data_IF_013092727728
#
_entry.id   IF_013092727728
#
_cell.length_a   1.000
_cell.length_b   1.000
_cell.length_c   1.000
_cell.angle_alpha   90.00
_cell.angle_beta   90.00
_cell.angle_gamma   90.00
#
_symmetry.space_group_name_H-M   'P 1'
#
loop_
_entity.id
_entity.type
_entity.pdbx_description
1 polymer ?
#
# COMPACT_ATOMS: atom_id res chain seq x y z
N UNK A 1 11.56 -31.95 30.90
CA UNK A 1 10.58 -31.02 31.42
C UNK A 1 9.92 -31.13 29.96
N UNK A 2 9.31 -32.61 30.02
CA UNK A 2 8.48 -32.59 28.54
C UNK A 2 8.03 -31.79 27.97
N UNK A 3 8.49 -30.80 26.70
CA UNK A 3 7.86 -30.19 25.87
C UNK A 3 6.62 -30.53 25.51
N UNK A 4 5.34 -30.96 25.63
CA UNK A 4 4.11 -31.42 25.00
C UNK A 4 3.82 -29.80 23.74
N UNK A 5 3.18 -30.48 22.80
CA UNK A 5 2.38 -28.62 22.38
C UNK A 5 1.71 -28.72 22.99
N UNK A 6 1.71 -27.31 23.51
CA UNK A 6 0.26 -27.10 24.02
C UNK A 6 -1.02 -27.20 22.79
N UNK A 7 -2.11 -27.62 23.01
CA UNK A 7 -3.47 -27.83 22.21
C UNK A 7 -4.23 -26.35 22.51
N UNK A 8 -4.01 -25.58 21.85
CA UNK A 8 -5.61 -24.78 21.59
C UNK A 8 -6.70 -24.85 21.62
N UNK A 9 -7.84 -24.46 22.04
CA UNK A 9 -9.15 -24.75 21.37
C UNK A 9 -9.55 -24.06 20.45
N UNK A 10 -10.46 -24.47 19.47
CA UNK A 10 -10.79 -24.02 18.05
C UNK A 10 -11.33 -22.47 17.84
N UNK A 11 -12.12 -22.06 19.36
CA UNK A 11 -12.60 -20.82 19.23
C UNK A 11 -12.07 -19.96 20.96
N UNK A 12 -11.31 -18.56 20.46
CA UNK A 12 -10.30 -18.20 21.23
C UNK A 12 -11.22 -16.78 21.52
N UNK A 13 -11.06 -16.78 22.63
CA UNK A 13 -11.22 -15.16 23.51
C UNK A 13 -10.23 -14.41 23.72
N UNK A 14 -10.06 -12.91 23.12
CA UNK A 14 -8.90 -11.95 23.42
C UNK A 14 -8.99 -11.26 23.88
N UNK A 15 -8.55 -10.58 24.68
CA UNK A 15 -8.43 -9.54 25.05
C UNK A 15 -7.44 -8.42 24.86
N UNK A 16 -7.77 -7.28 23.95
CA UNK A 16 -6.53 -6.51 23.29
C UNK A 16 -7.16 -5.02 24.43
N UNK A 17 -6.14 -4.62 25.69
CA UNK A 17 -6.67 -3.37 25.72
C UNK A 17 -7.85 -3.20 26.15
N UNK A 18 -8.41 -3.74 26.76
CA UNK A 18 -9.64 -3.57 27.30
C UNK A 18 -10.82 -4.19 26.37
N UNK A 19 -10.38 -4.17 25.47
CA UNK A 19 -11.71 -4.76 24.12
C UNK A 19 -11.65 -6.51 23.80
N UNK A 20 -12.76 -6.48 23.99
CA UNK A 20 -12.88 -8.43 23.90
C UNK A 20 -13.38 -8.79 22.60
N UNK A 21 -12.68 -9.29 22.10
CA UNK A 21 -12.24 -10.58 20.29
C UNK A 21 -12.74 -11.86 20.76
N UNK A 22 -13.64 -12.60 19.30
CA UNK A 22 -13.66 -14.10 19.84
C UNK A 22 -13.20 -14.50 18.17
N UNK A 23 -12.43 -15.49 18.14
CA UNK A 23 -12.48 -16.18 16.28
C UNK A 23 -11.60 -17.64 16.87
N UNK A 24 -11.41 -17.66 15.80
CA UNK A 24 -11.13 -18.92 15.54
C UNK A 24 -9.37 -19.47 15.59
N UNK A 25 -9.04 -20.61 16.05
CA UNK A 25 -7.17 -20.36 15.40
C UNK A 25 -7.15 -20.43 14.63
N UNK A 26 -7.75 -21.17 13.47
CA UNK A 26 -7.70 -21.05 12.33
C UNK A 26 -7.44 -19.60 11.52
N UNK A 27 -8.04 -18.64 11.97
CA UNK A 27 -8.24 -17.49 11.86
C UNK A 27 -6.68 -16.85 12.32
N UNK A 28 -6.24 -16.65 13.67
CA UNK A 28 -4.96 -16.45 14.41
C UNK A 28 -3.71 -16.49 13.65
N UNK A 29 -3.97 -17.93 13.43
CA UNK A 29 -2.71 -18.81 12.74
C UNK A 29 -2.68 -18.21 11.22
N UNK A 30 -3.95 -17.49 10.47
CA UNK A 30 -3.55 -17.55 9.35
C UNK A 30 -2.35 -17.19 8.01
N UNK A 31 -1.66 -16.13 8.47
CA UNK A 31 -0.51 -15.91 8.61
C UNK A 31 0.34 -16.54 9.16
N UNK A 32 1.28 -17.16 8.97
CA UNK A 32 2.21 -18.21 9.69
C UNK A 32 3.25 -17.29 10.14
N UNK A 33 3.80 -15.91 9.45
CA UNK A 33 4.71 -15.01 9.90
C UNK A 33 4.33 -14.07 11.34
N UNK A 34 3.07 -14.26 11.48
CA UNK A 34 2.20 -13.29 12.15
C UNK A 34 2.92 -13.25 13.37
N UNK A 35 2.86 -12.29 14.45
CA UNK A 35 3.15 -12.81 15.97
C UNK A 35 1.86 -13.29 16.70
N UNK A 36 0.81 -13.77 15.84
CA UNK A 36 -0.80 -14.06 16.42
C UNK A 36 -0.14 -15.49 15.81
N UNK A 37 0.10 -15.76 15.09
CA UNK A 37 0.36 -17.30 14.44
C UNK A 37 1.81 -17.84 15.53
N UNK A 38 2.55 -16.93 15.49
CA UNK A 38 3.48 -17.25 16.57
C UNK A 38 3.23 -17.40 18.47
N UNK A 39 2.15 -16.32 18.92
CA UNK A 39 1.54 -16.54 20.21
C UNK A 39 1.06 -18.14 20.10
N UNK A 40 0.09 -18.11 18.64
CA UNK A 40 -0.87 -19.74 19.09
C UNK A 40 -0.18 -20.98 18.79
N UNK A 41 0.81 -20.82 18.41
CA UNK A 41 1.91 -22.02 17.73
C UNK A 41 2.13 -23.01 18.80
N UNK A 42 1.65 -22.94 20.19
CA UNK A 42 1.49 -24.05 21.01
C UNK A 42 3.57 -24.32 22.16
N UNK A 43 4.36 -23.22 21.19
CA UNK A 43 5.26 -23.16 21.35
C UNK A 43 5.73 -22.28 22.58
N UNK A 44 4.65 -21.28 23.28
CA UNK A 44 4.63 -20.81 24.18
C UNK A 44 3.96 -21.15 25.27
N UNK A 45 4.06 -20.42 26.31
CA UNK A 45 3.52 -20.57 27.64
C UNK A 45 2.22 -19.12 27.69
N UNK A 46 1.41 -19.13 27.58
CA UNK A 46 -0.11 -18.15 27.63
C UNK A 46 -0.19 -18.67 28.68
N UNK A 47 -0.91 -17.48 29.18
CA UNK A 47 -1.75 -17.26 30.71
C UNK A 47 -3.26 -16.88 30.30
N UNK A 48 -4.17 -17.04 30.63
CA UNK A 48 -5.13 -16.68 30.52
C UNK A 48 -5.88 -15.50 31.42
N UNK A 49 -6.45 -14.23 30.96
CA UNK A 49 -7.37 -13.75 32.46
C UNK A 49 -7.80 -14.60 32.98
N UNK A 50 -8.75 -14.04 34.40
CA UNK A 50 -9.71 -14.63 34.80
C UNK A 50 -11.35 -15.26 34.57
N UNK A 51 -11.50 -14.51 32.93
CA UNK A 51 -12.80 -14.46 32.18
C UNK A 51 -12.43 -15.86 31.15
N UNK A 52 -10.97 -16.49 30.92
CA UNK A 52 -9.88 -16.97 30.53
C UNK A 52 -10.25 -16.97 28.51
N UNK A 53 -9.91 -15.37 28.78
CA UNK A 53 -9.49 -14.58 27.79
C UNK A 53 -7.47 -13.99 27.74
N UNK A 54 -7.35 -14.76 26.50
CA UNK A 54 -5.63 -14.26 26.01
C UNK A 54 -5.40 -12.92 26.01
N UNK A 55 -4.38 -11.77 27.24
CA UNK A 55 -4.69 -10.77 27.39
C UNK A 55 -3.17 -10.27 26.19
N UNK A 56 -3.72 -9.29 25.64
CA UNK A 56 -2.57 -8.29 24.28
C UNK A 56 -2.30 -6.97 24.75
N UNK A 57 -1.28 -6.80 25.43
CA UNK A 57 -1.57 -5.37 25.65
C UNK A 57 -1.09 -3.83 24.46
N UNK A 58 -1.96 -4.37 23.36
CA UNK A 58 -2.36 -3.10 22.24
C UNK A 58 -3.68 -2.49 22.14
N UNK A 59 -3.59 -1.21 21.75
CA UNK A 59 -5.08 -0.55 21.65
C UNK A 59 -5.85 -1.38 20.84
N UNK A 60 -6.63 -2.12 21.12
CA UNK A 60 -7.99 -2.63 20.43
C UNK A 60 -9.03 -1.87 19.72
N UNK A 61 -9.04 -0.70 19.33
CA UNK A 61 -9.90 0.41 18.64
C UNK A 61 -9.09 -0.09 17.06
N UNK A 62 -8.05 -0.98 16.94
CA UNK A 62 -7.60 -1.15 15.24
C UNK A 62 -7.81 -2.35 14.74
N UNK A 63 -7.48 -3.21 16.16
CA UNK A 63 -7.62 -4.60 16.53
C UNK A 63 -8.46 -5.61 15.29
N UNK A 64 -9.62 -4.70 15.58
CA UNK A 64 -10.57 -5.08 14.53
C UNK A 64 -10.56 -5.35 12.67
N UNK A 65 -9.70 -4.45 12.18
CA UNK A 65 -9.13 -4.10 11.04
C UNK A 65 -8.01 -5.33 10.47
N UNK A 66 -7.31 -5.39 11.77
CA UNK A 66 -6.60 -6.81 11.52
C UNK A 66 -6.93 -8.30 11.72
N UNK A 67 -8.07 -8.34 12.61
CA UNK A 67 -8.90 -9.25 12.62
C UNK A 67 -9.79 -9.37 11.71
N UNK A 68 -10.06 -8.59 10.92
CA UNK A 68 -10.96 -8.66 9.62
C UNK A 68 -9.68 -9.52 8.60
N UNK A 69 -9.06 -8.60 8.35
CA UNK A 69 -7.41 -8.70 7.71
C UNK A 69 -7.56 -10.18 7.23
N UNK A 70 -7.60 -11.08 8.56
CA UNK A 70 -7.12 -11.95 8.54
C UNK A 70 -8.27 -13.13 8.61
N UNK A 71 -9.37 -12.89 9.16
CA UNK A 71 -10.57 -13.27 8.33
C UNK A 71 -11.32 -13.38 6.56
N UNK A 72 -10.87 -12.13 5.49
CA UNK A 72 -11.01 -12.08 4.58
C UNK A 72 -9.39 -12.30 3.61
N UNK A 73 -8.99 -11.89 4.18
CA UNK A 73 -7.40 -11.74 2.97
C UNK A 73 -6.84 -10.92 2.32
N UNK A 74 -7.74 -9.77 3.08
CA UNK A 74 -8.15 -8.26 2.35
C UNK A 74 -8.01 -7.41 3.18
N UNK A 75 -7.53 -5.83 2.99
CA UNK A 75 -7.86 -4.98 4.31
C UNK A 75 -9.27 -3.96 3.49
N UNK A 76 -10.10 -4.58 4.48
CA UNK A 76 -10.79 -3.24 3.79
C UNK A 76 -11.41 -1.76 4.90
N UNK A 77 -10.93 -0.99 4.84
CA UNK A 77 -11.22 0.33 5.39
C UNK A 77 -11.95 1.26 4.87
N UNK A 78 -12.87 2.45 5.80
CA UNK A 78 -13.98 3.08 5.83
C UNK A 78 -13.53 4.18 4.79
N UNK A 79 -14.36 4.82 3.59
CA UNK A 79 -13.66 6.10 2.95
C UNK A 79 -12.96 7.24 4.24
N UNK A 80 -11.99 7.36 3.83
CA UNK A 80 -11.48 8.67 4.55
C UNK A 80 -11.28 8.38 5.67
N UNK A 81 -10.54 6.94 5.92
CA UNK A 81 -10.09 6.34 6.97
C UNK A 81 -8.78 7.67 7.34
N UNK A 82 -8.61 7.84 8.50
CA UNK A 82 -7.31 8.97 8.87
C UNK A 82 -6.41 8.32 9.47
N UNK A 83 -7.18 7.38 10.17
CA UNK A 83 -6.01 6.17 11.15
C UNK A 83 -5.05 5.55 10.35
N UNK A 84 -4.56 5.39 9.53
CA UNK A 84 -3.63 4.95 8.60
C UNK A 84 -2.18 4.25 9.55
N UNK A 85 -2.03 5.62 10.32
CA UNK A 85 -0.74 5.52 11.02
C UNK A 85 -0.90 4.50 12.09
N UNK A 86 -1.92 5.00 13.25
CA UNK A 86 -2.27 4.09 13.84
C UNK A 86 -2.35 2.52 13.56
N UNK A 87 -3.14 2.30 12.75
CA UNK A 87 -2.99 1.05 11.90
C UNK A 87 -1.56 0.60 11.53
N UNK A 88 -0.88 1.14 10.61
CA UNK A 88 0.46 0.34 10.56
C UNK A 88 1.51 0.36 11.46
N UNK A 89 1.45 1.06 12.60
CA UNK A 89 1.74 1.09 13.85
C UNK A 89 1.23 -0.97 14.29
N UNK A 90 -0.14 -1.25 14.37
CA UNK A 90 -0.49 -2.33 14.93
C UNK A 90 0.00 -3.46 13.72
N UNK A 91 -0.55 -3.48 12.51
CA UNK A 91 0.05 -4.14 11.26
C UNK A 91 1.49 -4.34 11.87
N UNK A 92 2.57 -3.55 12.13
CA UNK A 92 3.88 -3.88 12.31
C UNK A 92 4.03 -4.46 13.29
N UNK A 93 3.56 -4.48 14.71
CA UNK A 93 3.36 -4.90 16.27
C UNK A 93 3.14 -6.79 15.74
N UNK A 94 1.53 -6.78 14.96
CA UNK A 94 1.52 -8.32 14.76
C UNK A 94 2.13 -8.82 14.08
N UNK A 95 3.24 -7.84 12.96
CA UNK A 95 4.08 -8.64 12.09
C UNK A 95 3.12 -8.95 10.75
N UNK A 96 1.95 -7.99 10.18
CA UNK A 96 1.27 -8.27 9.09
C UNK A 96 1.78 -7.80 8.04
N UNK A 97 2.76 -8.00 7.26
CA UNK A 97 3.17 -8.06 6.21
C UNK A 97 2.15 -7.57 4.96
N UNK A 98 1.63 -8.37 4.93
CA UNK A 98 0.32 -8.06 3.31
C UNK A 98 -0.55 -6.67 4.12
N UNK A 99 -0.76 -6.71 5.23
CA UNK A 99 -1.65 -5.10 5.74
C UNK A 99 -0.64 -4.19 5.60
N UNK A 100 0.41 -3.95 5.63
CA UNK A 100 1.64 -2.99 5.54
C UNK A 100 1.63 -3.02 3.84
N UNK A 101 1.77 -3.87 3.02
CA UNK A 101 1.83 -3.59 1.51
C UNK A 101 0.49 -3.02 0.86
N UNK A 102 -0.82 -3.34 1.78
CA UNK A 102 -2.04 -3.02 1.25
C UNK A 102 -2.13 -1.56 1.67
N UNK A 103 -1.78 -1.15 2.79
CA UNK A 103 -1.65 0.46 3.73
C UNK A 103 -0.60 1.32 2.47
N UNK A 104 0.26 0.92 1.98
CA UNK A 104 1.50 1.27 1.28
C UNK A 104 0.24 2.35 0.46
N UNK A 105 0.55 3.50 -0.30
CA UNK A 105 -0.19 4.44 -1.09
C UNK A 105 -0.13 3.90 -2.56
N UNK A 106 -1.32 3.02 -2.98
CA UNK A 106 -1.22 2.57 -3.87
C UNK A 106 -0.81 3.67 -4.92
N UNK A 107 0.05 2.85 -5.54
CA UNK A 107 1.14 3.90 -7.12
C UNK A 107 -0.18 3.53 -7.96
N UNK A 108 -0.16 5.14 -8.19
CA UNK A 108 -1.20 5.25 -9.63
C UNK A 108 -0.31 4.32 -10.61
N UNK A 109 -0.60 3.50 -11.58
CA UNK A 109 -0.22 2.75 -12.44
C UNK A 109 -0.10 3.86 -13.95
N UNK A 110 -0.03 5.53 -13.16
CA UNK A 110 -0.07 6.12 -14.67
C UNK A 110 1.66 6.63 -14.17
N UNK A 111 2.00 6.66 -15.59
CA UNK A 111 3.33 6.91 -15.85
C UNK A 111 4.23 5.44 -15.33
N UNK A 112 3.84 4.05 -15.28
CA UNK A 112 4.86 2.97 -15.33
C UNK A 112 5.81 2.85 -16.44
N UNK A 113 5.73 3.11 -17.96
CA UNK A 113 6.08 3.37 -19.11
C UNK A 113 7.47 4.39 -19.07
N UNK A 114 7.15 4.99 -17.69
CA UNK A 114 8.18 6.27 -17.95
C UNK A 114 10.01 5.75 -17.32
N UNK A 115 10.64 5.51 -17.36
CA UNK A 115 12.42 5.29 -17.26
C UNK A 115 12.76 6.32 -16.35
N UNK A 116 12.11 7.70 -16.17
CA UNK A 116 12.57 8.58 -15.60
C UNK A 116 11.87 8.94 -14.40
N UNK A 117 10.51 8.35 -14.27
CA UNK A 117 9.56 8.44 -13.06
C UNK A 117 9.72 6.95 -12.27
N UNK A 118 10.87 6.23 -12.29
CA UNK A 118 11.27 5.04 -11.46
C UNK A 118 10.30 5.51 -10.14
N UNK A 119 10.87 6.38 -9.45
CA UNK A 119 10.28 6.04 -7.82
C UNK A 119 9.05 6.67 -7.68
N UNK A 120 7.87 6.07 -6.80
CA UNK A 120 6.92 6.00 -6.79
C UNK A 120 6.41 7.57 -6.35
N UNK A 121 8.01 7.65 -5.29
CA UNK A 121 7.23 9.87 -4.35
C UNK A 121 7.16 10.56 -5.76
N UNK A 122 7.71 9.68 -6.77
CA UNK A 122 8.41 11.39 -8.26
C UNK A 122 7.12 10.78 -9.26
N UNK A 123 6.35 9.71 -8.97
CA UNK A 123 4.80 9.98 -9.73
C UNK A 123 3.80 10.63 -8.53
N UNK A 124 3.18 9.99 -7.37
CA UNK A 124 2.74 10.44 -6.39
C UNK A 124 3.20 12.38 -6.59
N UNK A 125 4.24 13.00 -6.46
CA UNK A 125 4.58 14.26 -6.81
C UNK A 125 3.56 15.19 -7.62
N UNK A 126 4.14 14.78 -9.14
CA UNK A 126 3.59 14.83 -10.31
C UNK A 126 2.06 14.64 -10.31
N UNK A 127 1.26 13.89 -9.98
CA UNK A 127 0.07 13.71 -10.25
C UNK A 127 -0.28 14.68 -8.86
N UNK A 128 -0.35 14.81 -7.85
CA UNK A 128 -0.10 15.72 -7.12
C UNK A 128 -0.29 17.11 -7.18
N UNK A 129 0.31 17.88 -8.56
CA UNK A 129 0.54 19.12 -9.29
C UNK A 129 -0.33 18.86 -10.14
N UNK A 130 -0.95 18.04 -10.91
CA UNK A 130 -2.55 18.00 -11.98
C UNK A 130 -3.27 18.35 -11.32
N UNK A 131 -4.16 19.08 -12.32
CA UNK A 131 -5.25 19.00 -11.90
C UNK A 131 -6.48 18.18 -11.40
N UNK A 132 -7.22 17.81 -10.72
CA UNK A 132 -8.07 17.12 -10.22
C UNK A 132 -8.64 16.29 -11.55
N UNK A 133 -9.41 16.63 -12.42
CA UNK A 133 -9.75 16.59 -13.95
C UNK A 133 -8.70 15.90 -14.57
N UNK A 134 -8.15 15.84 -14.52
CA UNK A 134 -6.87 15.81 -15.07
C UNK A 134 -5.89 14.38 -15.22
N UNK A 135 -6.31 13.82 -13.74
CA UNK A 135 -5.70 12.81 -12.62
C UNK A 135 -6.21 11.35 -13.09
N UNK A 136 -6.08 11.28 -14.26
CA UNK A 136 -6.79 9.67 -15.25
C UNK A 136 -5.29 9.05 -15.67
N UNK A 137 -6.12 8.12 -16.45
CA UNK A 137 -5.09 7.55 -17.26
C UNK A 137 -4.07 8.30 -18.27
N UNK A 138 -2.80 8.13 -18.17
CA UNK A 138 -1.73 8.79 -18.55
C UNK A 138 -0.78 7.82 -20.07
N UNK A 139 -0.65 7.70 -20.87
CA UNK A 139 -0.35 7.22 -21.96
C UNK A 139 1.49 7.77 -22.80
N UNK A 140 2.01 6.84 -22.62
CA UNK A 140 3.18 7.50 -23.34
C UNK A 140 3.41 7.70 -24.68
N UNK A 141 3.70 8.91 -25.27
CA UNK A 141 3.77 9.76 -26.56
C UNK A 141 5.06 9.16 -27.01
N UNK A 142 6.15 9.79 -26.23
CA UNK A 142 7.41 10.25 -26.95
C UNK A 142 8.41 10.37 -25.65
N UNK A 143 9.36 9.23 -26.26
CA UNK A 143 10.53 8.79 -24.81
C UNK A 143 11.85 9.36 -26.24
N UNK A 144 12.46 10.44 -26.10
CA UNK A 144 13.70 10.68 -26.74
C UNK A 144 14.92 9.51 -26.47
N UNK A 145 15.32 8.68 -25.55
CA UNK A 145 15.87 7.90 -25.66
C UNK A 145 15.44 6.19 -26.15
N UNK A 146 14.53 6.46 -26.70
CA UNK A 146 14.04 5.42 -27.53
C UNK A 146 13.85 5.64 -29.25
N UNK A 147 13.64 6.81 -29.28
CA UNK A 147 13.08 7.99 -30.48
C UNK A 147 14.33 8.80 -31.44
N UNK A 148 15.13 8.83 -30.88
CA UNK A 148 15.74 10.05 -31.11
C UNK A 148 15.50 11.14 -30.13
N UNK A 149 16.52 12.65 -30.32
CA UNK A 149 16.42 13.52 -29.96
C UNK A 149 15.80 14.74 -30.58
N UNK A 150 15.55 14.48 -32.13
CA UNK A 150 15.26 15.48 -33.35
C UNK A 150 13.71 16.03 -32.88
N UNK A 151 13.44 16.90 -32.86
CA UNK A 151 12.04 17.93 -32.65
C UNK A 151 11.10 17.28 -33.89
N UNK A 152 11.77 16.88 -35.02
CA UNK A 152 10.67 15.99 -36.04
C UNK A 152 10.01 14.67 -35.17
N UNK A 153 11.15 14.42 -34.89
CA UNK A 153 10.18 12.87 -34.43
C UNK A 153 9.48 12.83 -32.94
N UNK A 154 9.82 14.47 -31.96
CA UNK A 154 8.70 14.64 -31.29
C UNK A 154 7.75 15.06 -31.59
N UNK A 155 7.24 15.74 -32.78
CA UNK A 155 6.28 16.59 -32.72
C UNK A 155 5.68 15.58 -33.54
N UNK A 156 5.81 14.59 -34.29
CA UNK A 156 5.27 12.97 -35.43
C UNK A 156 4.47 12.46 -34.41
N UNK A 157 4.83 12.63 -33.10
CA UNK A 157 4.66 11.74 -31.99
C UNK A 157 3.64 12.41 -31.12
N UNK A 158 3.30 13.94 -30.88
CA UNK A 158 3.31 14.56 -29.87
C UNK A 158 2.17 15.47 -30.69
N UNK A 159 2.28 16.06 -32.13
CA UNK A 159 1.63 17.44 -32.54
C UNK A 159 -0.12 16.72 -32.47
N UNK A 160 -1.11 17.75 -31.91
CA UNK A 160 -2.51 17.65 -31.93
C UNK A 160 -2.64 16.73 -30.95
N UNK A 161 -1.88 16.24 -29.44
CA UNK A 161 -1.93 15.97 -28.51
C UNK A 161 -1.81 16.90 -27.21
N UNK A 162 -2.86 16.73 -26.66
CA UNK A 162 -3.09 16.85 -25.39
C UNK A 162 -3.98 16.95 -24.60
N UNK A 163 -4.06 17.27 -23.21
CA UNK A 163 -2.99 18.17 -22.53
C UNK A 163 -1.84 16.95 -22.44
N UNK A 164 -0.97 17.47 -22.04
CA UNK A 164 0.39 16.86 -22.18
C UNK A 164 1.42 16.79 -20.84
N UNK A 165 1.98 16.53 -20.45
CA UNK A 165 3.10 15.95 -19.18
C UNK A 165 4.78 16.07 -20.30
N UNK A 166 5.38 17.04 -19.80
CA UNK A 166 7.14 16.42 -20.61
C UNK A 166 7.94 16.14 -19.15
N UNK A 167 8.58 15.31 -19.23
CA UNK A 167 9.64 15.37 -18.60
C UNK A 167 10.70 14.70 -18.47
N UNK A 168 11.81 15.63 -17.96
CA UNK A 168 13.24 15.44 -18.05
C UNK A 168 14.26 15.57 -17.17
N UNK A 169 14.85 14.59 -17.43
CA UNK A 169 16.25 14.56 -16.20
C UNK A 169 17.33 14.44 -17.32
N UNK A 170 18.41 15.27 -15.94
CA UNK A 170 19.48 15.51 -16.12
C UNK A 170 20.44 15.33 -14.98
N UNK A 171 21.65 14.52 -14.96
CA UNK A 171 22.28 14.69 -13.66
C UNK A 171 21.33 13.53 -13.06
N UNK A 172 21.62 14.16 -11.93
CA UNK A 172 20.63 13.40 -10.60
C UNK A 172 18.94 14.61 -10.49
N UNK A 173 18.53 15.53 -11.52
CA UNK A 173 17.71 16.65 -11.46
C UNK A 173 16.85 15.79 -12.25
N UNK A 174 15.28 16.11 -11.94
CA UNK A 174 14.09 15.72 -12.71
C UNK A 174 13.24 16.98 -12.69
N UNK A 175 12.82 17.04 -13.91
CA UNK A 175 11.70 18.57 -13.63
C UNK A 175 11.29 18.23 -15.03
N UNK A 176 10.14 19.22 -15.40
CA UNK A 176 9.14 18.96 -16.56
C UNK A 176 8.28 19.97 -15.99
N UNK A 177 7.01 20.04 -17.21
CA UNK A 177 6.08 21.17 -17.41
C UNK A 177 5.22 19.93 -17.55
N UNK A 178 3.89 20.72 -17.55
CA UNK A 178 2.16 20.40 -18.32
C UNK A 178 1.80 21.51 -18.83
N UNK A 179 1.33 21.30 -19.74
CA UNK A 179 0.23 22.18 -20.50
C UNK A 179 -0.93 21.40 -21.02
N UNK A 180 -1.90 22.31 -21.19
CA UNK A 180 -3.10 21.80 -21.25
C UNK A 180 -3.54 22.05 -23.21
N UNK A 181 -2.33 22.52 -23.53
CA UNK A 181 -2.74 23.15 -25.25
C UNK A 181 -1.96 21.86 -25.62
N UNK A 182 -2.67 21.51 -27.08
CA UNK A 182 -2.01 20.54 -28.17
C UNK A 182 -0.77 21.42 -28.33
N UNK A 183 0.69 19.80 -28.57
CA UNK A 183 1.29 20.52 -29.43
C UNK A 183 1.28 21.08 -30.71
N UNK A 184 1.71 21.74 -31.60
CA UNK A 184 1.89 22.19 -32.78
C UNK A 184 3.14 22.05 -33.69
N UNK A 185 3.38 21.52 -34.91
CA UNK A 185 4.52 22.34 -35.91
C UNK A 185 4.65 23.64 -36.06
N UNK A 186 5.66 24.29 -35.98
CA UNK A 186 5.28 25.82 -37.05
C UNK A 186 5.45 25.11 -38.25
N UNK A 187 4.53 25.07 -39.03
CA UNK A 187 4.30 25.18 -40.52
C UNK A 187 5.43 26.29 -40.86
N UNK A 188 6.29 26.24 -41.47
CA UNK A 188 6.96 27.20 -42.31
C UNK A 188 6.10 27.53 -43.22
#
# INVERSE_FOLDING_TARGET
MSNQPRYFPSILKLNVGGQHFTTSLQTLTRDPNSMLAAMFSGRHELETTEDGSFFIDRDGTYFRFILNYLRNGELILPEGATFLKELEAEAKFYQLQGVLDELKPKVPKEFEESVILTNEEHRRVLKGWLPEAMRGEWRLLFRASRYGFDASMFHSKCDQKGPTITVVKSGENIFGGFTEKAWKSKIN
#
